data_IF_302485146691
#
_entry.id   IF_302485146691
#
_cell.length_a   1.000
_cell.length_b   1.000
_cell.length_c   1.000
_cell.angle_alpha   90.00
_cell.angle_beta   90.00
_cell.angle_gamma   90.00
#
_symmetry.space_group_name_H-M   'P 1'
#
loop_
_entity.id
_entity.type
_entity.pdbx_description
1 polymer ?
#
# COMPACT_ATOMS: atom_id res chain seq x y z
N UNK A 1 -3.65 -2.73 7.71
CA UNK A 1 -3.98 -2.36 6.16
C UNK A 1 -4.59 -2.76 5.30
N UNK A 2 -5.17 -2.38 4.67
CA UNK A 2 -6.20 -2.89 3.76
C UNK A 2 -5.89 -4.00 2.84
N UNK A 3 -6.63 -5.17 2.80
CA UNK A 3 -6.70 -6.08 1.46
C UNK A 3 -6.98 -5.66 0.32
N UNK A 4 -6.74 -6.09 -1.14
CA UNK A 4 -7.18 -5.89 -2.22
C UNK A 4 -7.23 -7.19 -2.75
N UNK A 5 -8.12 -7.76 -4.19
CA UNK A 5 -7.86 -8.54 -4.67
C UNK A 5 -8.72 -8.40 -6.18
N UNK A 6 -8.55 -8.82 -7.05
CA UNK A 6 -9.21 -9.21 -8.88
C UNK A 6 -8.91 -10.14 -9.66
N UNK A 7 -9.83 -9.58 -10.42
CA UNK A 7 -9.94 -10.47 -11.81
C UNK A 7 -10.23 -10.01 -13.07
N UNK A 8 -9.45 -10.25 -14.47
CA UNK A 8 -10.57 -9.56 -15.50
C UNK A 8 -10.41 -11.43 -16.51
N UNK A 9 -11.61 -11.61 -16.53
CA UNK A 9 -11.53 -12.88 -17.60
C UNK A 9 -11.32 -11.98 -18.91
N UNK A 10 -9.98 -12.68 -19.56
CA UNK A 10 -9.57 -12.26 -20.83
C UNK A 10 -10.23 -12.64 -22.69
N UNK A 11 -11.18 -14.12 -21.92
CA UNK A 11 -12.66 -13.96 -23.22
C UNK A 11 -14.05 -12.98 -23.04
N UNK A 12 -14.00 -12.03 -22.13
CA UNK A 12 -14.49 -10.98 -21.69
C UNK A 12 -16.11 -11.61 -21.08
N UNK A 13 -15.88 -13.01 -21.30
CA UNK A 13 -17.09 -13.37 -20.04
C UNK A 13 -17.48 -13.20 -18.44
N UNK A 14 -18.43 -13.53 -17.62
CA UNK A 14 -18.97 -12.95 -16.48
C UNK A 14 -17.81 -13.60 -15.38
N UNK A 15 -17.13 -12.49 -15.03
CA UNK A 15 -16.04 -12.87 -13.86
C UNK A 15 -17.23 -13.83 -12.76
N UNK A 16 -16.16 -14.65 -11.75
CA UNK A 16 -16.80 -15.62 -11.12
C UNK A 16 -16.78 -15.08 -9.55
N UNK A 17 -17.92 -14.71 -8.85
CA UNK A 17 -17.87 -13.94 -7.63
C UNK A 17 -17.67 -15.14 -6.80
N UNK A 18 -17.64 -16.08 -6.64
CA UNK A 18 -17.29 -17.25 -5.81
C UNK A 18 -15.92 -17.35 -5.68
N UNK A 19 -15.23 -17.45 -6.78
CA UNK A 19 -13.58 -17.31 -6.84
C UNK A 19 -13.09 -16.18 -6.20
N UNK A 20 -13.44 -15.39 -6.76
CA UNK A 20 -12.95 -13.59 -5.84
C UNK A 20 -13.23 -13.95 -4.25
N UNK A 21 -14.49 -14.20 -4.05
CA UNK A 21 -14.66 -14.46 -2.34
C UNK A 21 -13.81 -15.21 -1.55
N UNK A 22 -12.79 -16.31 -2.37
CA UNK A 22 -12.01 -17.02 -1.89
C UNK A 22 -10.79 -16.53 -1.78
N UNK A 23 -10.80 -15.57 -2.48
CA UNK A 23 -9.07 -15.03 -2.70
C UNK A 23 -9.24 -13.69 -1.78
N UNK A 24 -10.30 -12.92 -1.16
CA UNK A 24 -10.29 -12.03 -0.46
C UNK A 24 -10.61 -12.80 1.01
N UNK A 25 -10.83 -13.65 1.03
CA UNK A 25 -11.19 -14.54 2.42
C UNK A 25 -9.60 -14.77 3.02
N UNK A 26 -8.71 -14.47 2.17
CA UNK A 26 -7.09 -15.36 2.06
C UNK A 26 -6.95 -13.83 2.92
N UNK A 27 -7.31 -12.32 2.77
CA UNK A 27 -6.80 -11.27 3.02
C UNK A 27 -7.39 -10.59 4.06
N UNK A 28 -8.48 -11.08 5.14
CA UNK A 28 -9.15 -10.28 6.43
C UNK A 28 -7.81 -10.28 7.10
N UNK A 29 -7.01 -11.13 7.54
CA UNK A 29 -6.10 -9.97 8.20
C UNK A 29 -5.59 -9.10 8.24
N UNK A 30 -5.07 -8.64 7.28
CA UNK A 30 -5.08 -6.93 6.75
C UNK A 30 -6.68 -6.05 7.13
N UNK A 31 -7.81 -6.12 6.69
CA UNK A 31 -8.76 -5.58 6.57
C UNK A 31 -9.71 -6.33 7.73
N UNK A 32 -10.00 -5.98 8.70
CA UNK A 32 -10.93 -7.24 9.21
C UNK A 32 -12.62 -6.39 9.90
N UNK A 33 -12.34 -5.22 9.48
CA UNK A 33 -13.58 -4.66 9.20
C UNK A 33 -14.38 -4.41 8.79
N UNK A 34 -14.64 -4.43 7.57
CA UNK A 34 -15.36 -5.12 6.70
C UNK A 34 -14.86 -5.69 5.14
N UNK A 35 -15.50 -5.82 4.27
CA UNK A 35 -15.44 -6.37 3.23
C UNK A 35 -16.44 -6.22 2.01
N UNK A 36 -15.94 -6.31 0.85
CA UNK A 36 -16.43 -6.11 -0.19
C UNK A 36 -16.27 -7.02 -1.52
N UNK A 37 -17.28 -7.01 -2.02
CA UNK A 37 -17.11 -8.10 -3.41
C UNK A 37 -17.93 -7.08 -4.46
N UNK A 38 -17.32 -6.82 -5.94
CA UNK A 38 -18.00 -6.12 -6.94
C UNK A 38 -17.78 -7.07 -7.88
N UNK A 39 -18.80 -7.68 -8.84
CA UNK A 39 -18.76 -7.94 -10.57
C UNK A 39 -19.55 -7.18 -10.98
N UNK A 40 -19.05 -6.77 -12.54
CA UNK A 40 -19.31 -5.88 -13.76
C UNK A 40 -18.58 -6.42 -14.84
N UNK A 41 -19.35 -7.31 -14.99
CA UNK A 41 -19.25 -8.21 -16.58
C UNK A 41 -17.86 -9.25 -16.63
N UNK A 42 -16.98 -9.16 -17.17
CA UNK A 42 -15.47 -9.39 -16.83
C UNK A 42 -14.85 -9.38 -16.18
N UNK A 43 -15.19 -8.32 -14.99
CA UNK A 43 -14.18 -7.84 -13.95
C UNK A 43 -14.83 -7.97 -12.48
N UNK A 44 -13.89 -8.76 -11.86
CA UNK A 44 -14.44 -8.65 -10.20
C UNK A 44 -13.58 -7.86 -9.58
N UNK A 45 -13.95 -7.23 -8.94
CA UNK A 45 -13.01 -6.72 -7.52
C UNK A 45 -13.24 -7.02 -6.13
N UNK A 46 -12.78 -7.13 -4.88
CA UNK A 46 -12.97 -7.63 -3.70
C UNK A 46 -11.75 -6.61 -2.72
N UNK A 47 -12.33 -6.40 -1.77
CA UNK A 47 -11.88 -5.97 -0.41
C UNK A 47 -11.85 -6.33 0.63
N UNK A 48 -10.90 -6.20 1.17
CA UNK A 48 -11.16 -6.83 2.92
C UNK A 48 -9.93 -5.33 3.63
N UNK A 49 -11.27 -4.12 4.38
CA UNK A 49 -10.81 -2.79 4.68
C UNK A 49 -10.53 -3.03 6.32
N UNK A 50 -9.61 -1.92 6.44
CA UNK A 50 -9.15 -1.51 7.70
C UNK A 50 -9.66 -0.34 7.74
N UNK A 51 -10.34 0.28 8.60
CA UNK A 51 -11.36 1.68 8.16
C UNK A 51 -10.46 2.75 8.95
N UNK A 52 -9.28 3.74 8.28
CA UNK A 52 -8.49 4.61 9.06
C UNK A 52 -9.14 5.96 8.67
N UNK A 53 -9.28 6.14 7.00
CA UNK A 53 -9.98 7.36 6.88
C UNK A 53 -11.76 6.95 5.98
N UNK A 54 -12.64 8.26 7.05
CA UNK A 54 -14.04 7.79 6.34
C UNK A 54 -14.19 6.80 6.84
N UNK A 55 -14.52 6.73 8.23
CA UNK A 55 -15.15 5.00 8.59
C UNK A 55 -16.38 4.73 8.01
N UNK A 56 -17.48 5.80 8.20
CA UNK A 56 -18.60 5.47 7.27
C UNK A 56 -18.90 5.22 5.71
N UNK A 57 -18.41 6.16 4.75
CA UNK A 57 -18.62 6.21 3.45
C UNK A 57 -17.43 5.86 2.42
N UNK A 58 -16.38 5.35 3.61
CA UNK A 58 -15.14 4.73 2.77
C UNK A 58 -15.04 3.22 2.39
N UNK A 59 -16.41 2.51 2.10
CA UNK A 59 -16.92 1.15 1.92
C UNK A 59 -15.96 0.81 0.31
N UNK A 60 -15.53 -0.34 -0.11
CA UNK A 60 -15.18 -0.71 -1.48
C UNK A 60 -15.16 -2.07 -1.45
N UNK A 61 -15.57 -2.65 -3.17
CA UNK A 61 -15.38 -1.66 -4.14
C UNK A 61 -16.51 -0.72 -4.34
N UNK A 62 -15.47 0.65 -4.58
CA UNK A 62 -16.21 1.72 -4.94
C UNK A 62 -16.51 2.27 -6.36
N UNK A 63 -17.92 2.72 -6.49
CA UNK A 63 -17.86 3.44 -7.84
C UNK A 63 -18.20 4.80 -8.34
N UNK A 64 -18.15 5.55 -9.49
CA UNK A 64 -18.71 6.62 -9.54
C UNK A 64 -20.27 6.43 -9.66
N UNK A 65 -21.00 7.59 -9.35
CA UNK A 65 -22.25 7.78 -9.56
C UNK A 65 -23.32 6.84 -10.51
N UNK A 66 -22.31 6.97 -11.89
CA UNK A 66 -22.76 6.25 -12.89
C UNK A 66 -22.49 4.72 -13.35
N UNK A 67 -21.57 4.21 -12.39
CA UNK A 67 -20.96 3.05 -12.15
C UNK A 67 -20.07 2.48 -13.75
N UNK A 68 -19.72 3.43 -13.99
CA UNK A 68 -18.84 3.55 -15.39
C UNK A 68 -17.27 2.83 -14.88
N UNK A 69 -17.06 3.59 -13.77
CA UNK A 69 -15.50 3.26 -13.04
C UNK A 69 -15.62 2.09 -11.91
N UNK A 70 -15.44 1.33 -11.37
CA UNK A 70 -14.97 0.73 -10.46
C UNK A 70 -13.59 0.98 -9.47
N UNK A 71 -13.47 0.91 -8.70
CA UNK A 71 -12.01 1.05 -8.00
C UNK A 71 -11.96 -0.15 -6.95
N UNK A 72 -10.65 -0.91 -6.46
CA UNK A 72 -10.43 -1.02 -4.94
C UNK A 72 -9.02 -0.95 -4.55
N UNK A 73 -9.09 -0.19 -3.35
CA UNK A 73 -7.54 0.63 -3.29
C UNK A 73 -6.90 0.21 -1.89
N UNK A 74 -5.75 -0.62 -1.68
CA UNK A 74 -5.05 -0.57 -0.30
C UNK A 74 -3.86 1.01 0.10
N UNK A 75 -4.28 1.50 0.33
CA UNK A 75 -3.59 2.73 0.78
C UNK A 75 -3.72 3.95 1.53
N UNK A 76 -3.09 5.13 1.17
CA UNK A 76 -3.79 6.61 1.98
C UNK A 76 -3.20 7.52 0.55
N UNK A 77 -3.87 8.40 0.29
CA UNK A 77 -3.23 9.30 -0.38
C UNK A 77 -3.54 10.99 0.14
N UNK A 78 -1.77 11.15 0.89
CA UNK A 78 -2.70 12.12 1.72
C UNK A 78 -2.74 13.33 1.75
N UNK A 79 -2.61 13.87 0.00
CA UNK A 79 -2.74 14.74 -0.72
C UNK A 79 -4.25 15.13 -1.09
N UNK A 80 -5.34 13.69 -0.48
CA UNK A 80 -6.39 13.87 -0.96
C UNK A 80 -7.87 15.18 -0.66
N UNK A 81 -7.03 16.16 0.09
CA UNK A 81 -7.68 17.18 0.35
C UNK A 81 -8.04 18.18 -0.33
N UNK A 82 -6.41 18.50 -0.73
CA UNK A 82 -5.87 19.31 -2.05
C UNK A 82 -6.42 18.90 -3.83
N UNK A 83 -6.23 17.47 -3.41
CA UNK A 83 -6.98 17.29 -5.01
C UNK A 83 -8.53 17.53 -5.19
N UNK A 84 -9.15 16.79 -3.88
CA UNK A 84 -10.43 17.56 -3.88
C UNK A 84 -10.82 18.66 -4.32
N UNK A 85 -10.30 19.46 -3.46
CA UNK A 85 -10.54 20.92 -3.68
C UNK A 85 -10.20 21.27 -5.63
N UNK A 86 -9.18 21.04 -6.20
CA UNK A 86 -9.28 21.07 -7.33
C UNK A 86 -10.31 20.58 -8.16
N UNK A 87 -10.11 19.46 -8.11
CA UNK A 87 -11.81 18.17 -8.51
C UNK A 87 -12.80 18.93 -8.34
N UNK A 88 -13.10 19.48 -7.01
CA UNK A 88 -14.60 20.05 -7.23
C UNK A 88 -14.55 21.61 -8.30
N UNK A 89 -13.18 22.36 -8.14
CA UNK A 89 -13.14 23.16 -9.03
C UNK A 89 -13.21 22.74 -10.46
N UNK A 90 -13.08 21.84 -11.11
CA UNK A 90 -13.10 21.35 -12.34
C UNK A 90 -14.79 20.77 -12.58
N UNK A 91 -15.71 20.99 -11.34
CA UNK A 91 -17.08 20.52 -11.28
C UNK A 91 -17.60 18.66 -11.51
N UNK A 92 -16.43 18.34 -10.45
CA UNK A 92 -16.81 17.06 -9.72
C UNK A 92 -17.41 17.24 -8.44
N UNK A 93 -18.67 16.31 -8.72
CA UNK A 93 -19.44 16.11 -7.23
C UNK A 93 -18.67 14.63 -6.53
N UNK A 94 -18.57 15.06 -5.28
CA UNK A 94 -18.56 13.62 -4.23
C UNK A 94 -19.14 13.72 -3.41
N UNK A 95 -19.66 12.44 -3.07
CA UNK A 95 -20.32 11.67 -2.69
C UNK A 95 -20.14 11.30 -1.00
N UNK A 96 -18.93 10.94 -1.10
CA UNK A 96 -17.99 10.61 0.18
C UNK A 96 -17.36 11.54 0.62
N UNK A 97 -16.19 11.34 1.52
CA UNK A 97 -15.03 12.66 2.32
C UNK A 97 -13.82 11.36 1.89
N UNK A 98 -13.83 10.04 1.54
CA UNK A 98 -12.85 9.24 1.14
C UNK A 98 -11.70 9.63 0.12
N UNK A 99 -10.25 9.28 0.47
CA UNK A 99 -9.32 9.62 -0.30
C UNK A 99 -9.68 8.49 -1.44
N UNK A 100 -10.50 7.47 -1.50
CA UNK A 100 -10.61 6.68 -2.60
C UNK A 100 -11.77 7.50 -4.03
N UNK A 101 -12.34 8.16 -3.35
CA UNK A 101 -13.42 9.07 -4.54
C UNK A 101 -12.17 10.00 -5.18
N UNK A 102 -11.63 10.32 -4.66
CA UNK A 102 -10.71 11.38 -5.49
C UNK A 102 -10.03 10.47 -6.47
N UNK A 103 -9.50 9.20 -6.02
CA UNK A 103 -8.38 8.64 -7.14
C UNK A 103 -9.88 8.57 -8.42
N UNK A 104 -11.09 7.47 -8.27
CA UNK A 104 -11.76 7.62 -9.17
C UNK A 104 -12.03 9.00 -10.32
N UNK A 105 -12.33 10.28 -9.36
CA UNK A 105 -12.39 11.34 -10.01
C UNK A 105 -11.12 11.93 -10.68
N UNK A 106 -9.99 11.91 -10.26
CA UNK A 106 -8.80 11.77 -10.70
C UNK A 106 -7.81 11.06 -11.88
N UNK A 107 -9.06 9.57 -12.07
CA UNK A 107 -8.96 9.09 -13.31
C UNK A 107 -9.80 9.20 -14.20
N UNK A 108 -10.96 9.76 -13.57
CA UNK A 108 -11.45 10.57 -14.90
C UNK A 108 -11.14 12.03 -15.18
N UNK A 109 -10.54 12.63 -14.87
CA UNK A 109 -9.73 14.01 -15.08
C UNK A 109 -8.88 13.51 -16.37
N UNK A 110 -7.60 12.65 -15.80
CA UNK A 110 -6.25 12.83 -16.03
C UNK A 110 -6.19 11.32 -16.49
N UNK A 111 -6.69 10.42 -16.72
CA UNK A 111 -7.10 8.80 -16.90
C UNK A 111 -5.69 8.11 -16.46
N UNK A 112 -5.22 7.57 -16.93
CA UNK A 112 -3.65 6.47 -16.51
C UNK A 112 -2.85 8.02 -15.53
N UNK A 113 -2.38 9.23 -15.87
CA UNK A 113 -1.61 9.77 -15.67
C UNK A 113 -2.14 10.83 -14.37
N UNK A 114 -3.49 10.01 -13.66
CA UNK A 114 -3.26 10.68 -12.37
C UNK A 114 -2.64 10.50 -11.54
N UNK A 115 -2.06 9.36 -11.47
CA UNK A 115 -1.05 8.82 -10.64
C UNK A 115 0.09 9.87 -10.18
N UNK A 116 0.10 10.97 -11.34
CA UNK A 116 1.47 11.93 -11.28
C UNK A 116 0.88 12.77 -10.04
N UNK A 117 -0.34 12.83 -9.76
CA UNK A 117 -0.88 14.16 -9.15
C UNK A 117 -0.77 13.63 -7.57
N UNK A 118 -0.89 11.89 -7.49
CA UNK A 118 -1.11 11.70 -6.06
C UNK A 118 0.39 12.02 -4.76
N UNK A 119 0.11 12.09 -3.86
CA UNK A 119 1.25 12.03 -3.09
C UNK A 119 0.53 11.40 -1.61
N UNK A 120 1.00 10.09 -1.56
CA UNK A 120 0.60 8.87 -0.87
C UNK A 120 1.53 7.17 -0.95
N UNK A 121 1.06 6.59 -0.44
CA UNK A 121 1.00 4.90 -0.78
C UNK A 121 -0.26 4.20 -0.61
N UNK A 122 0.30 3.75 -2.16
CA UNK A 122 -1.09 2.75 -2.74
C UNK A 122 -0.54 1.48 -3.54
N UNK A 123 -1.47 0.75 -3.40
CA UNK A 123 -1.94 -0.06 -4.41
C UNK A 123 -3.39 -0.31 -4.92
N UNK A 124 -3.62 0.38 -6.14
CA UNK A 124 -5.24 -0.23 -6.60
C UNK A 124 -5.35 -0.38 -8.03
N UNK A 125 -6.44 -0.68 -8.40
CA UNK A 125 -6.68 -1.17 -9.28
C UNK A 125 -8.05 -0.55 -9.84
N UNK A 126 -8.57 -0.01 -10.68
CA UNK A 126 -9.65 0.68 -11.48
C UNK A 126 -10.33 -0.23 -12.76
N UNK A 127 -11.45 -0.40 -13.13
CA UNK A 127 -11.91 -1.15 -14.20
C UNK A 127 -12.63 -0.03 -14.62
N UNK A 128 -12.73 0.40 -15.79
CA UNK A 128 -13.15 1.60 -16.42
C UNK A 128 -14.27 0.81 -17.86
N UNK A 129 -15.40 0.54 -17.20
CA UNK A 129 -16.64 -0.20 -18.26
C UNK A 129 -16.55 0.36 -19.48
N UNK A 130 -16.31 1.59 -19.79
CA UNK A 130 -16.71 2.61 -21.20
C UNK A 130 -15.51 2.44 -22.01
N UNK A 131 -14.29 1.63 -21.50
CA UNK A 131 -12.73 1.71 -22.52
C UNK A 131 -12.82 0.37 -22.01
N UNK A 132 -13.47 -0.74 -21.59
CA UNK A 132 -13.06 -1.97 -20.89
C UNK A 132 -11.35 -2.22 -20.67
N UNK A 133 -11.10 -1.45 -19.96
CA UNK A 133 -9.91 -1.27 -19.62
C UNK A 133 -9.57 -1.71 -18.10
N UNK A 134 -8.39 -2.52 -17.32
CA UNK A 134 -8.39 -2.61 -16.25
C UNK A 134 -7.03 -2.01 -15.89
N UNK A 135 -7.19 -0.57 -15.12
CA UNK A 135 -5.57 -0.08 -14.60
C UNK A 135 -5.62 -0.22 -13.25
N UNK A 136 -4.48 -0.50 -13.22
CA UNK A 136 -3.68 -1.22 -11.83
C UNK A 136 -2.51 -0.03 -11.47
N UNK A 137 -2.29 0.44 -10.05
CA UNK A 137 -0.97 1.54 -9.80
C UNK A 137 -0.33 0.90 -8.26
N UNK A 138 0.65 1.00 -8.52
CA UNK A 138 1.27 0.93 -7.30
C UNK A 138 2.23 2.26 -6.97
N UNK A 139 2.28 2.14 -5.88
CA UNK A 139 2.96 3.43 -4.97
C UNK A 139 4.76 4.01 -5.59
N UNK A 140 4.95 4.82 -5.31
CA UNK A 140 6.26 5.50 -5.90
C UNK A 140 7.75 4.73 -5.39
N UNK A 141 7.44 4.46 -3.89
CA UNK A 141 8.02 3.53 -2.98
C UNK A 141 8.02 2.44 -2.83
N UNK A 142 7.28 1.62 -3.54
CA UNK A 142 6.08 0.62 -3.34
C UNK A 142 5.80 -0.09 -2.00
N UNK A 143 5.27 1.00 -1.65
CA UNK A 143 4.59 0.65 0.37
C UNK A 143 3.80 -0.49 0.25
N UNK A 144 2.82 -0.06 -0.40
CA UNK A 144 1.22 -1.03 -0.16
C UNK A 144 2.04 -2.41 -1.27
N UNK A 145 1.89 -3.23 -1.46
CA UNK A 145 1.99 -4.74 -1.96
C UNK A 145 1.25 -4.96 -3.35
N UNK A 146 1.49 -4.98 -4.55
CA UNK A 146 0.57 -5.54 -5.44
C UNK A 146 1.19 -6.50 -6.70
N UNK A 147 0.55 -7.53 -6.57
CA UNK A 147 1.18 -8.72 -6.92
C UNK A 147 -0.06 -9.37 -8.38
N UNK A 148 0.41 -10.00 -9.19
CA UNK A 148 -0.35 -9.97 -10.61
C UNK A 148 0.36 -11.46 -11.06
N UNK A 149 -0.88 -12.58 -11.80
CA UNK A 149 -1.03 -13.42 -12.62
C UNK A 149 -1.64 -13.39 -14.00
N UNK A 150 -1.08 -13.92 -15.12
CA UNK A 150 -1.88 -14.22 -16.02
C UNK A 150 -2.11 -15.70 -16.39
N UNK A 151 -3.72 -16.37 -16.29
CA UNK A 151 -3.66 -17.94 -16.38
C UNK A 151 -3.94 -17.90 -18.22
N UNK A 152 -4.23 -18.82 -18.53
CA UNK A 152 -4.86 -19.06 -19.96
C UNK A 152 -6.21 -18.19 -19.74
N UNK A 153 -6.86 -17.98 -19.16
CA UNK A 153 -8.89 -17.60 -18.83
C UNK A 153 -8.58 -16.26 -18.35
N UNK A 154 -7.78 -15.64 -17.54
CA UNK A 154 -7.91 -14.81 -16.43
C UNK A 154 -6.34 -13.72 -16.51
N UNK A 155 -6.80 -12.69 -16.36
CA UNK A 155 -5.52 -11.86 -15.53
C UNK A 155 -5.99 -11.60 -13.89
N UNK A 156 -5.22 -11.72 -13.08
CA UNK A 156 -5.55 -11.79 -11.48
C UNK A 156 -4.70 -11.21 -10.49
N UNK A 157 -4.69 -10.36 -9.86
CA UNK A 157 -4.01 -9.27 -9.38
C UNK A 157 -4.22 -9.61 -7.84
N UNK A 158 -3.52 -9.20 -6.92
CA UNK A 158 -4.05 -9.26 -5.01
C UNK A 158 -2.78 -8.31 -4.24
N UNK A 159 -3.14 -8.18 -3.01
CA UNK A 159 -2.17 -7.39 -1.90
C UNK A 159 -1.30 -8.47 -1.73
N UNK A 160 -1.30 -9.90 -1.72
CA UNK A 160 -0.55 -11.01 -1.89
C UNK A 160 -0.58 -12.00 -2.39
N UNK A 161 0.78 -13.01 -2.36
CA UNK A 161 0.43 -14.20 -3.58
C UNK A 161 -0.56 -15.02 -3.07
N UNK A 162 -0.95 -15.51 -1.53
CA UNK A 162 -1.46 -16.49 -1.16
C UNK A 162 -3.09 -16.36 -1.33
N UNK A 163 -3.58 -15.03 -2.56
CA UNK A 163 -4.58 -14.84 -2.72
C UNK A 163 -4.90 -15.00 -4.35
N UNK A 164 -3.50 -15.32 -4.60
CA UNK A 164 -3.60 -15.96 -6.05
C UNK A 164 -3.67 -17.28 -6.49
N UNK A 165 -3.34 -17.72 -5.37
CA UNK A 165 -3.15 -19.33 -5.22
C UNK A 165 -4.48 -19.83 -4.46
N UNK A 166 -5.30 -18.95 -4.11
CA UNK A 166 -6.91 -19.47 -3.81
C UNK A 166 -7.89 -19.79 -5.25
N UNK A 167 -7.22 -19.58 -6.40
CA UNK A 167 -7.29 -19.30 -7.75
C UNK A 167 -6.96 -21.03 -8.20
N UNK A 168 -7.56 -22.01 -9.18
CA UNK A 168 -7.09 -23.75 -8.84
C UNK A 168 -5.98 -23.52 -10.10
N UNK A 169 -6.39 -22.28 -11.17
CA UNK A 169 -5.56 -22.89 -11.89
C UNK A 169 -3.61 -21.89 -12.10
N UNK A 170 -3.84 -21.43 -10.74
CA UNK A 170 -2.66 -20.88 -10.56
C UNK A 170 -1.59 -22.01 -10.07
N UNK A 171 -0.32 -21.96 -10.42
CA UNK A 171 0.46 -22.98 -9.29
C UNK A 171 1.68 -22.70 -9.05
N UNK A 172 2.05 -23.18 -7.59
CA UNK A 172 2.49 -23.19 -6.92
C UNK A 172 4.04 -23.93 -6.96
N UNK A 173 4.56 -23.19 -8.03
CA UNK A 173 5.96 -23.64 -8.70
C UNK A 173 6.99 -22.58 -8.01
N UNK A 174 7.99 -22.65 -7.68
CA UNK A 174 8.83 -21.98 -6.83
C UNK A 174 9.80 -21.70 -8.66
N UNK A 175 10.27 -20.65 -8.81
CA UNK A 175 11.60 -19.96 -9.49
C UNK A 175 12.75 -20.04 -8.92
N UNK A 176 13.78 -20.53 -9.36
CA UNK A 176 15.18 -21.27 -8.81
C UNK A 176 15.71 -19.55 -8.87
N UNK A 177 15.61 -18.61 -10.20
CA UNK A 177 15.72 -17.62 -10.10
C UNK A 177 15.63 -16.48 -8.86
N UNK A 178 14.51 -16.53 -8.45
CA UNK A 178 13.70 -15.56 -7.96
C UNK A 178 14.05 -16.34 -6.00
N UNK A 179 14.12 -17.49 -6.09
CA UNK A 179 15.33 -18.24 -5.12
C UNK A 179 16.43 -17.73 -4.62
N UNK A 180 17.39 -18.06 -5.66
CA UNK A 180 18.52 -16.84 -5.99
C UNK A 180 18.88 -15.64 -5.29
N UNK A 181 18.07 -14.68 -6.43
CA UNK A 181 17.83 -13.38 -5.44
C UNK A 181 17.83 -13.22 -4.02
N UNK A 182 16.94 -14.30 -3.44
CA UNK A 182 16.86 -14.04 -1.49
C UNK A 182 17.80 -14.49 -1.29
N UNK A 183 18.81 -15.44 -1.44
CA UNK A 183 19.82 -16.00 -0.96
C UNK A 183 20.96 -14.99 -1.37
N UNK A 184 20.99 -14.13 -2.48
CA UNK A 184 22.47 -13.13 -2.56
C UNK A 184 21.85 -11.57 -2.12
N UNK A 185 20.25 -11.20 -2.32
CA UNK A 185 20.06 -9.71 -1.86
C UNK A 185 19.09 -9.86 -0.95
N UNK A 186 18.62 -10.84 0.01
CA UNK A 186 17.40 -11.27 0.97
C UNK A 186 16.27 -10.49 0.19
N UNK A 187 16.33 -10.48 -0.97
CA UNK A 187 14.78 -9.87 -1.25
C UNK A 187 14.72 -10.46 -3.13
N UNK A 188 13.69 -10.18 -3.65
CA UNK A 188 13.46 -10.44 -4.88
C UNK A 188 13.37 -9.38 -5.53
N UNK A 189 13.82 -9.39 -6.66
CA UNK A 189 13.87 -7.87 -7.63
C UNK A 189 13.01 -7.65 -8.44
N UNK A 190 11.78 -6.97 -7.75
CA UNK A 190 10.81 -6.74 -9.24
C UNK A 190 11.00 -6.69 -10.64
N UNK A 191 10.15 -7.31 -11.47
CA UNK A 191 8.85 -7.83 -11.12
C UNK A 191 9.16 -9.04 -10.37
N UNK A 192 10.36 -9.78 -10.01
CA UNK A 192 10.17 -11.29 -9.94
C UNK A 192 9.78 -11.47 -8.63
N UNK A 193 9.30 -12.79 -8.60
CA UNK A 193 9.15 -12.96 -6.94
C UNK A 193 9.71 -14.24 -6.87
N UNK A 194 9.16 -15.53 -5.76
CA UNK A 194 9.45 -16.34 -5.40
C UNK A 194 9.08 -17.85 -6.30
N UNK A 195 7.73 -17.44 -7.04
CA UNK A 195 7.02 -17.61 -7.61
C UNK A 195 7.36 -18.02 -9.07
N UNK A 196 7.13 -18.84 -9.83
CA UNK A 196 7.32 -19.13 -11.21
C UNK A 196 5.31 -18.71 -11.84
N UNK A 197 5.23 -17.33 -12.79
CA UNK A 197 5.21 -16.89 -13.51
C UNK A 197 4.08 -16.02 -12.10
N UNK A 198 4.10 -15.60 -11.33
CA UNK A 198 3.68 -14.47 -10.27
C UNK A 198 5.01 -13.44 -9.97
N UNK A 199 4.19 -12.36 -10.18
CA UNK A 199 4.98 -11.13 -10.71
C UNK A 199 4.33 -10.12 -9.81
N UNK A 200 5.60 -9.40 -9.06
CA UNK A 200 5.03 -8.02 -8.30
C UNK A 200 5.02 -6.87 -9.48
N UNK A 201 4.55 -5.77 -9.14
CA UNK A 201 4.39 -4.50 -10.06
C UNK A 201 5.49 -3.53 -9.19
N UNK A 202 6.42 -3.49 -10.22
CA UNK A 202 7.39 -2.54 -9.25
C UNK A 202 6.88 -1.42 -8.91
N UNK A 203 7.95 -0.97 -7.97
CA UNK A 203 7.67 1.03 -7.70
C UNK A 203 7.49 1.32 -8.78
N UNK A 204 6.75 2.76 -8.41
CA UNK A 204 7.01 3.66 -8.92
C UNK A 204 6.56 3.08 -10.64
N UNK A 205 5.57 2.06 -10.88
CA UNK A 205 4.85 1.79 -11.98
C UNK A 205 3.06 1.67 -12.05
N UNK A 206 2.88 1.32 -13.20
CA UNK A 206 1.32 1.31 -13.29
C UNK A 206 1.24 0.31 -14.79
N UNK A 207 -0.29 -0.71 -14.42
CA UNK A 207 -0.21 -1.49 -14.97
C UNK A 207 -1.68 -1.86 -16.01
N UNK A 208 -1.69 -1.33 -17.56
CA UNK A 208 -2.65 -1.31 -18.00
C UNK A 208 -3.21 -2.70 -19.12
N UNK A 209 -4.44 -3.46 -18.58
CA UNK A 209 -4.72 -4.47 -19.50
C UNK A 209 -5.95 -4.06 -20.12
N UNK A 210 -5.89 -3.74 -21.52
CA UNK A 210 -6.99 -3.75 -22.46
C UNK A 210 -6.80 -4.18 -23.78
N UNK A 211 -8.09 -5.42 -24.67
CA UNK A 211 -7.78 -5.80 -25.43
C UNK A 211 -6.63 -7.18 -25.42
N UNK A 212 -6.66 -7.91 -24.18
CA UNK A 212 -5.23 -8.94 -23.96
C UNK A 212 -4.54 -8.07 -23.88
N UNK A 213 -3.80 -6.85 -23.83
CA UNK A 213 -2.89 -6.77 -24.19
C UNK A 213 -2.53 -5.94 -22.60
N UNK A 214 -1.04 -6.45 -21.93
CA UNK A 214 -0.46 -6.14 -20.62
C UNK A 214 0.39 -4.60 -21.14
N UNK A 215 0.65 -3.89 -20.90
CA UNK A 215 1.35 -2.53 -20.42
C UNK A 215 1.45 -2.40 -19.51
N UNK A 216 2.57 -2.47 -19.15
CA UNK A 216 3.72 -2.05 -17.79
C UNK A 216 4.33 -0.64 -18.06
N UNK A 217 3.59 0.99 -17.40
CA UNK A 217 4.64 1.81 -17.71
C UNK A 217 5.30 2.43 -15.86
N UNK A 218 6.52 2.72 -16.24
CA UNK A 218 7.37 3.24 -14.95
C UNK A 218 6.62 4.77 -15.74
N UNK A 219 6.07 5.38 -13.99
CA UNK A 219 5.27 6.60 -14.12
C UNK A 219 6.60 7.55 -12.87
N UNK A 220 7.59 6.67 -12.34
CA UNK A 220 8.35 7.20 -11.12
C UNK A 220 9.53 6.07 -10.69
N UNK A 221 10.67 7.08 -11.00
CA UNK A 221 11.92 6.58 -10.40
C UNK A 221 12.54 7.52 -9.22
N UNK A 222 13.48 7.12 -8.81
CA UNK A 222 14.32 7.89 -8.07
C UNK A 222 15.29 7.99 -8.83
N UNK A 223 15.64 9.87 -8.62
CA UNK A 223 16.66 10.21 -9.56
C UNK A 223 17.76 10.44 -8.19
N UNK A 224 18.87 10.06 -8.65
CA UNK A 224 20.13 10.05 -7.47
C UNK A 224 20.79 10.94 -8.31
N UNK A 225 21.28 11.53 -7.75
CA UNK A 225 22.44 13.10 -8.14
C UNK A 225 23.50 12.23 -8.93
N UNK A 226 24.11 12.47 -9.84
CA UNK A 226 25.26 11.97 -10.60
C UNK A 226 26.71 12.35 -9.81
N UNK A 227 27.42 11.39 -9.75
CA UNK A 227 29.26 12.25 -9.52
C UNK A 227 29.34 13.29 -10.29
N UNK A 228 29.88 14.47 -9.63
CA UNK A 228 29.72 15.57 -10.13
C UNK A 228 28.22 16.87 -10.27
N UNK A 229 27.28 16.54 -10.45
CA UNK A 229 26.42 17.39 -9.73
C UNK A 229 26.31 17.80 -8.16
N UNK A 230 27.23 19.02 -8.40
CA UNK A 230 27.32 19.69 -6.74
C UNK A 230 26.20 20.60 -7.06
N UNK A 231 25.50 20.45 -5.78
CA UNK A 231 24.27 21.56 -5.22
C UNK A 231 25.31 22.65 -4.76
N UNK A 232 24.75 23.83 -5.42
CA UNK A 232 24.92 25.17 -4.61
C UNK A 232 24.92 25.94 -2.85
N UNK A 233 24.39 24.34 -2.51
CA UNK A 233 23.57 24.60 -1.17
C UNK A 233 24.56 24.39 -0.06
N UNK A 234 24.96 25.43 1.08
CA UNK A 234 25.32 25.06 2.53
C UNK A 234 25.13 23.72 2.72
N UNK A 235 25.63 23.15 3.98
CA UNK A 235 24.92 22.28 4.90
C UNK A 235 23.66 22.46 5.65
N UNK A 236 23.98 23.99 6.03
CA UNK A 236 22.87 24.31 6.63
C UNK A 236 21.44 24.93 6.14
N UNK A 237 21.42 24.93 4.90
CA UNK A 237 20.20 25.06 4.33
C UNK A 237 19.70 23.40 4.06
N UNK A 238 20.85 22.61 3.92
CA UNK A 238 19.99 21.36 3.40
C UNK A 238 19.69 20.29 4.58
N UNK A 239 20.21 21.05 5.87
CA UNK A 239 19.58 20.61 6.83
C UNK A 239 18.41 21.07 7.29
N UNK A 240 18.23 22.64 7.24
CA UNK A 240 17.06 23.02 7.24
C UNK A 240 15.61 22.78 6.24
N UNK A 241 15.77 22.37 5.00
CA UNK A 241 15.48 21.92 4.36
C UNK A 241 14.75 20.34 4.83
N UNK A 242 16.06 19.56 5.05
CA UNK A 242 15.29 18.18 5.33
C UNK A 242 14.63 18.28 6.10
N UNK A 243 14.87 18.98 7.76
CA UNK A 243 13.66 19.08 8.79
C UNK A 243 12.59 19.36 8.45
N UNK A 244 12.90 20.33 7.61
CA UNK A 244 11.00 21.16 7.00
C UNK A 244 10.38 20.19 6.39
N UNK A 245 11.00 19.16 5.11
CA UNK A 245 10.35 18.12 4.73
C UNK A 245 9.50 17.01 5.19
N UNK A 246 10.79 16.75 6.36
CA UNK A 246 10.36 15.87 7.57
C UNK A 246 8.99 16.01 8.22
N UNK A 247 9.29 17.57 8.71
CA UNK A 247 8.10 17.77 9.36
C UNK A 247 6.96 18.34 8.70
N UNK A 248 6.83 18.06 7.57
CA UNK A 248 5.59 18.18 6.56
C UNK A 248 5.44 17.12 5.89
N UNK A 249 5.83 16.06 5.64
CA UNK A 249 5.77 14.29 5.32
C UNK A 249 5.24 14.06 6.76
N UNK A 250 5.42 14.29 7.83
CA UNK A 250 4.75 14.02 9.19
C UNK A 250 3.30 14.57 9.89
N UNK A 251 3.24 15.44 9.08
CA UNK A 251 2.47 16.17 9.57
C UNK A 251 1.02 15.69 8.78
N UNK A 252 1.26 15.54 7.30
CA UNK A 252 0.30 14.79 6.04
C UNK A 252 -0.13 13.66 6.45
N UNK A 253 0.97 12.80 6.99
CA UNK A 253 0.85 11.39 7.41
C UNK A 253 -0.32 11.14 9.14
N UNK A 254 -0.28 12.47 9.24
CA UNK A 254 -1.02 12.17 10.96
C UNK A 254 -2.83 12.56 10.48
N UNK A 255 -3.09 12.98 9.54
CA UNK A 255 -4.53 12.87 8.80
C UNK A 255 -5.29 11.16 9.56
N UNK A 256 -5.97 11.44 10.08
CA UNK A 256 -6.31 10.01 10.40
C UNK A 256 -7.90 10.40 11.20
N UNK A 257 -8.32 9.28 11.06
CA UNK A 257 -10.11 9.73 11.82
C UNK A 257 -10.07 8.52 13.20
N UNK A 258 -8.98 7.95 13.44
CA UNK A 258 -8.37 6.84 14.60
C UNK A 258 -6.94 7.34 15.05
N UNK A 259 -7.13 6.73 16.58
CA UNK A 259 -5.99 7.22 17.34
C UNK A 259 -4.92 6.63 16.77
N UNK A 260 -3.14 7.55 16.66
CA UNK A 260 -2.29 7.54 16.02
C UNK A 260 -1.10 7.22 16.96
N UNK A 261 -0.45 5.79 17.29
CA UNK A 261 0.86 5.28 17.77
C UNK A 261 2.25 5.89 17.30
N UNK A 262 3.21 5.59 17.65
CA UNK A 262 4.60 5.84 17.02
C UNK A 262 5.06 3.94 17.90
N UNK A 263 5.58 3.60 16.48
CA UNK A 263 7.00 2.27 17.15
C UNK A 263 8.35 2.86 17.16
N UNK A 264 8.75 2.79 18.41
CA UNK A 264 9.99 3.84 19.09
C UNK A 264 11.18 2.32 19.26
N UNK A 265 11.84 1.70 18.28
CA UNK A 265 13.66 1.18 18.55
C UNK A 265 14.31 2.08 19.36
N UNK A 266 13.86 2.83 19.59
CA UNK A 266 15.45 3.72 20.53
C UNK A 266 16.52 4.19 19.51
N UNK A 267 16.41 3.75 18.03
CA UNK A 267 17.18 4.00 17.17
C UNK A 267 17.13 5.32 16.91
N UNK A 268 17.90 6.07 15.81
CA UNK A 268 18.20 7.77 15.33
C UNK A 268 16.85 7.60 14.96
N UNK A 269 16.06 6.45 13.63
CA UNK A 269 15.15 7.17 12.82
C UNK A 269 13.59 7.31 13.69
N UNK A 270 13.24 6.49 14.46
CA UNK A 270 12.59 5.92 15.11
C UNK A 270 12.34 6.74 16.27
N UNK A 271 13.65 7.65 16.20
CA UNK A 271 13.09 8.52 18.00
C UNK A 271 12.97 9.72 17.38
N UNK A 272 14.04 10.19 16.23
CA UNK A 272 13.38 11.13 15.32
C UNK A 272 11.36 11.29 15.08
N UNK A 273 11.74 10.26 14.51
CA UNK A 273 10.18 10.01 13.36
C UNK A 273 9.25 10.34 14.89
N UNK A 274 9.23 9.71 15.91
CA UNK A 274 8.42 9.75 17.26
C UNK A 274 8.37 11.05 17.69
N UNK A 275 9.92 11.50 17.85
CA UNK A 275 9.77 13.54 17.90
C UNK A 275 8.91 14.22 17.47
N UNK A 276 8.94 14.27 15.95
CA UNK A 276 8.39 15.20 15.32
C UNK A 276 6.21 14.96 15.16
N UNK A 277 6.31 13.26 15.05
CA UNK A 277 4.82 12.93 15.95
C UNK A 277 4.27 13.62 16.61
N UNK A 278 4.90 13.75 17.98
CA UNK A 278 5.12 14.32 19.57
C UNK A 278 4.80 15.89 19.34
N UNK A 279 4.93 16.70 18.14
CA UNK A 279 4.98 18.11 17.92
C UNK A 279 3.82 18.09 17.10
N UNK A 280 2.78 16.95 16.53
CA UNK A 280 1.63 17.46 16.06
C UNK A 280 0.70 16.62 17.00
N UNK A 281 0.90 15.67 17.40
CA UNK A 281 -0.33 15.03 18.45
C UNK A 281 -0.12 15.60 19.99
N UNK A 282 1.25 15.94 20.74
CA UNK A 282 0.81 16.45 22.01
C UNK A 282 1.52 15.35 22.96
N UNK A 283 0.87 15.69 24.12
CA UNK A 283 1.49 15.45 25.03
C UNK A 283 1.32 13.80 25.98
N UNK A 284 0.34 13.20 24.47
CA UNK A 284 -0.25 11.60 25.09
C UNK A 284 0.15 10.51 23.89
N UNK A 285 1.43 10.91 22.96
CA UNK A 285 1.39 10.34 21.91
C UNK A 285 1.88 8.68 22.50
N UNK A 286 1.12 7.62 22.23
CA UNK A 286 1.49 6.00 22.71
C UNK A 286 2.69 5.39 22.04
N UNK A 287 3.67 5.43 22.66
CA UNK A 287 4.82 4.64 21.78
C UNK A 287 4.56 3.05 22.35
N UNK A 288 5.11 2.29 21.11
CA UNK A 288 5.14 0.91 21.64
C UNK A 288 6.63 0.15 20.75
N UNK A 289 7.23 -0.51 21.82
CA UNK A 289 8.39 -1.31 21.10
C UNK A 289 8.31 -2.92 21.50
N UNK A 290 9.17 -3.59 20.86
CA UNK A 290 9.59 -5.11 21.06
C UNK A 290 10.96 -5.15 22.36
N UNK A 291 11.16 -6.00 23.08
CA UNK A 291 12.25 -6.35 23.41
C UNK A 291 12.48 -7.59 23.82
N UNK A 292 13.36 -7.84 23.02
CA UNK A 292 13.61 -9.27 23.58
C UNK A 292 14.69 -9.95 24.71
N UNK A 293 14.85 -11.58 24.49
CA UNK A 293 15.36 -11.97 26.04
C UNK A 293 16.83 -12.33 25.41
N UNK A 294 17.37 -12.40 24.39
CA UNK A 294 18.39 -12.24 23.50
C UNK A 294 19.06 -10.92 24.04
N UNK A 295 19.34 -10.78 24.37
CA UNK A 295 20.67 -8.95 25.04
C UNK A 295 21.13 -9.00 23.67
N UNK A 296 21.57 -9.65 22.75
CA UNK A 296 22.27 -9.04 21.35
C UNK A 296 20.89 -8.84 20.86
N UNK A 297 20.13 -8.65 21.06
CA UNK A 297 18.76 -8.17 20.10
C UNK A 297 17.76 -7.10 20.57
N UNK A 298 17.90 -6.96 21.88
CA UNK A 298 17.59 -6.05 22.86
C UNK A 298 18.09 -4.63 22.82
N UNK A 299 17.01 -4.20 22.10
CA UNK A 299 16.87 -2.51 22.42
C UNK A 299 16.72 -1.85 23.30
N UNK A 300 16.16 -2.70 24.14
CA UNK A 300 15.19 -1.84 25.54
C UNK A 300 15.74 -0.88 26.03
N UNK A 301 17.27 -0.76 26.32
CA UNK A 301 18.04 0.71 26.77
C UNK A 301 17.84 1.83 26.11
N UNK A 302 17.76 1.38 24.83
CA UNK A 302 17.76 2.63 23.99
C UNK A 302 16.32 3.07 23.90
N UNK A 303 15.27 2.30 24.03
CA UNK A 303 14.11 2.35 24.28
C UNK A 303 13.22 3.39 24.92
N UNK A 304 13.77 2.74 26.38
CA UNK A 304 13.91 3.65 27.44
C UNK A 304 14.44 5.13 27.58
N UNK A 305 15.67 5.35 27.13
CA UNK A 305 16.28 6.90 27.09
C UNK A 305 15.50 7.66 26.08
N UNK A 306 15.14 6.87 24.78
CA UNK A 306 13.95 8.16 23.60
C UNK A 306 12.83 7.87 24.21
N UNK A 307 12.06 7.00 24.77
CA UNK A 307 11.07 7.30 25.56
C UNK A 307 11.11 8.18 27.01
N UNK A 308 11.69 8.40 27.43
CA UNK A 308 12.22 9.41 28.60
C UNK A 308 12.31 11.00 28.26
N UNK A 309 12.91 11.08 27.22
CA UNK A 309 13.61 11.97 26.73
C UNK A 309 12.27 12.57 26.07
N UNK A 310 11.58 12.01 25.27
CA UNK A 310 10.50 12.11 24.48
C UNK A 310 8.80 12.11 25.34
N UNK A 311 8.63 11.78 26.20
CA UNK A 311 7.91 12.29 27.50
C UNK A 311 6.55 11.30 26.68
N UNK A 312 7.25 9.95 26.28
CA UNK A 312 5.42 9.06 25.46
C UNK A 312 4.78 8.22 26.72
N UNK A 313 3.82 7.98 26.41
CA UNK A 313 3.11 7.09 26.95
C UNK A 313 3.49 5.35 26.58
N UNK A 314 4.81 5.43 26.93
CA UNK A 314 5.28 3.73 26.39
C UNK A 314 4.66 2.25 27.05
N UNK A 315 5.14 1.89 25.88
CA UNK A 315 4.39 0.25 26.32
C UNK A 315 5.58 -0.21 25.25
N UNK A 316 6.14 -1.64 26.28
CA UNK A 316 6.76 -2.90 25.69
C UNK A 316 6.16 -4.07 25.74
N UNK A 317 6.45 -4.48 24.65
CA UNK A 317 6.03 -6.45 24.56
C UNK A 317 7.42 -6.97 24.83
N UNK A 318 7.53 -7.76 25.66
CA UNK A 318 8.78 -8.54 25.80
C UNK A 318 8.61 -9.76 25.06
N UNK A 319 9.11 -10.36 23.96
CA UNK A 319 9.23 -11.20 23.18
C UNK A 319 10.38 -12.49 23.16
N UNK A 320 9.94 -13.44 23.41
CA UNK A 320 10.87 -14.98 24.05
C UNK A 320 11.13 -15.46 22.69
N UNK A 321 12.33 -16.39 22.78
CA UNK A 321 12.36 -17.49 21.30
C UNK A 321 11.11 -18.52 21.08
N UNK A 322 10.36 -18.74 22.66
CA UNK A 322 9.05 -19.52 22.49
C UNK A 322 7.93 -18.80 21.62
N UNK A 323 8.08 -17.65 21.90
CA UNK A 323 6.42 -16.59 21.21
C UNK A 323 6.99 -16.64 19.84
N UNK A 324 8.07 -16.17 19.54
CA UNK A 324 8.67 -16.52 17.99
C UNK A 324 8.22 -17.54 17.51
N UNK A 325 8.98 -18.67 17.89
CA UNK A 325 8.23 -20.01 17.61
C UNK A 325 7.13 -20.75 17.30
N UNK A 326 6.35 -20.57 18.18
CA UNK A 326 4.72 -20.32 18.13
C UNK A 326 4.47 -19.91 17.55
N UNK A 327 4.37 -18.22 17.01
CA UNK A 327 4.30 -17.27 16.13
C UNK A 327 4.62 -17.79 14.67
N UNK A 328 5.61 -18.67 14.29
CA UNK A 328 6.17 -18.45 13.00
C UNK A 328 5.58 -19.01 11.79
N UNK A 329 4.75 -20.22 12.26
CA UNK A 329 3.94 -20.71 11.07
C UNK A 329 2.79 -19.85 10.56
N UNK A 330 2.40 -18.87 11.65
CA UNK A 330 1.34 -17.77 10.98
C UNK A 330 1.76 -16.77 10.46
N UNK A 331 3.50 -16.52 10.52
CA UNK A 331 4.25 -15.43 9.67
C UNK A 331 4.26 -16.27 8.11
N UNK A 332 4.46 -16.89 7.44
CA UNK A 332 4.43 -17.85 6.67
C UNK A 332 3.23 -17.64 5.83
N UNK A 333 2.19 -17.85 6.37
CA UNK A 333 0.87 -18.33 5.67
C UNK A 333 0.30 -17.40 4.85
#
# INVERSE_FOLDING_TARGET
>A
MCGISGLLKLDYSQADSSQLGTMIATLRHRGPDAGGVQVSGPVGLAHARLSIIDLQSGAQPMSTANSQLWITFNGEIFNYIELREELVGKGYQFATRSDTEVILHAYQEYGEDCVNHFNGQWAFAIWDATEQTLFLSRDRAGVRPLFYTQTSDSFLFASEIKALFACREVRREIDPRGMDQIFTFWVTVPPKTVFKNIFQLPPGHSLTIKSNRIRAQQYWSASYVRNGEAHDRSEQEAATELLHLLQDATRIRLRSDVPVGAYLSGGIDSTLTTALVGRVAGSRLRSFSIAFEDRQFDESSYQQEASSFLGTQHSTVSCSNADIAEVFPEVIR
#
